data_IF_579091253603
#
_entry.id   IF_579091253603
#
_cell.length_a   1.000
_cell.length_b   1.000
_cell.length_c   1.000
_cell.angle_alpha   90.00
_cell.angle_beta   90.00
_cell.angle_gamma   90.00
#
_symmetry.space_group_name_H-M   'P 1'
#
loop_
_entity.id
_entity.type
_entity.pdbx_description
1 polymer ?
#
# COMPACT_ATOMS: atom_id res chain seq x y z
N UNK A 1 25.43 32.21 17.51
CA UNK A 1 24.88 31.85 16.12
C UNK A 1 24.24 30.61 16.23
N UNK A 2 24.40 30.28 17.29
CA UNK A 2 24.08 28.39 17.88
C UNK A 2 22.77 28.23 18.16
N UNK A 3 21.84 29.44 18.70
CA UNK A 3 20.76 29.20 19.95
C UNK A 3 19.89 29.31 18.52
N UNK A 4 19.66 30.08 17.63
CA UNK A 4 19.00 30.74 16.55
C UNK A 4 18.53 29.78 16.05
N UNK A 5 19.74 28.84 15.37
CA UNK A 5 19.57 27.62 14.53
C UNK A 5 18.72 26.54 14.77
N UNK A 6 19.53 26.84 16.79
CA UNK A 6 18.57 25.24 17.40
C UNK A 6 17.27 25.71 17.62
N UNK A 7 16.77 26.75 17.90
CA UNK A 7 15.36 27.62 18.32
C UNK A 7 14.37 27.29 16.49
N UNK A 8 15.31 27.45 15.33
CA UNK A 8 14.45 27.38 14.40
C UNK A 8 14.16 25.70 14.01
N UNK A 9 15.47 24.90 14.42
CA UNK A 9 15.05 23.46 13.99
C UNK A 9 14.31 22.88 15.14
N UNK A 10 14.13 23.10 16.24
CA UNK A 10 12.86 22.80 17.44
C UNK A 10 11.47 23.17 16.60
N UNK A 11 11.55 24.83 16.28
CA UNK A 11 10.31 25.32 15.51
C UNK A 11 9.82 24.28 14.14
N UNK A 12 10.40 23.95 13.57
CA UNK A 12 10.46 23.06 12.38
C UNK A 12 9.94 21.47 12.40
N UNK A 13 10.44 21.17 13.59
CA UNK A 13 10.84 19.45 14.43
C UNK A 13 9.15 19.64 14.53
N UNK A 14 8.69 20.62 15.65
CA UNK A 14 7.23 20.53 15.95
C UNK A 14 6.29 21.47 15.17
N UNK A 15 6.45 21.81 13.77
CA UNK A 15 5.54 22.10 12.69
C UNK A 15 5.65 20.95 12.11
N UNK A 16 6.57 19.86 11.61
CA UNK A 16 6.11 18.60 10.91
C UNK A 16 5.73 17.77 11.90
N UNK A 17 5.94 17.57 12.60
CA UNK A 17 5.05 16.62 13.23
C UNK A 17 3.82 17.12 13.73
N UNK A 18 3.62 17.95 13.88
CA UNK A 18 2.09 18.31 13.88
C UNK A 18 1.05 18.03 12.95
N UNK A 19 2.12 18.54 11.68
CA UNK A 19 1.19 18.27 9.99
C UNK A 19 2.06 16.57 10.08
N UNK A 20 2.34 15.57 10.86
CA UNK A 20 2.47 14.29 10.75
C UNK A 20 1.33 13.81 11.20
N UNK A 21 0.80 14.10 12.75
CA UNK A 21 -0.11 13.61 13.42
C UNK A 21 -1.53 13.98 12.60
N UNK A 22 -1.34 14.81 12.46
CA UNK A 22 -2.86 15.11 11.80
C UNK A 22 -3.19 14.51 10.43
N UNK A 23 -2.00 14.03 9.65
CA UNK A 23 -2.44 13.37 8.43
C UNK A 23 -2.35 11.83 8.85
N UNK A 24 -1.67 11.48 10.11
CA UNK A 24 -2.26 10.03 10.88
C UNK A 24 -3.45 10.00 11.44
N UNK A 25 -4.01 10.82 11.84
CA UNK A 25 -5.26 11.35 12.35
C UNK A 25 -6.76 11.06 10.89
N UNK A 26 -6.22 11.68 10.21
CA UNK A 26 -7.16 11.54 8.48
C UNK A 26 -7.28 10.35 8.24
N UNK A 27 -5.61 9.58 7.91
CA UNK A 27 -5.59 8.51 7.06
C UNK A 27 -6.25 7.32 8.48
N UNK A 28 -6.10 7.29 9.67
CA UNK A 28 -6.95 6.46 10.13
C UNK A 28 -8.70 6.66 9.98
N UNK A 29 -9.07 7.58 9.85
CA UNK A 29 -10.57 7.53 9.48
C UNK A 29 -10.89 7.35 8.37
N UNK A 30 -9.91 7.28 7.47
CA UNK A 30 -10.29 6.80 5.90
C UNK A 30 -10.38 5.38 5.64
N UNK A 31 -11.33 5.17 5.20
CA UNK A 31 -11.64 3.75 5.14
C UNK A 31 -11.06 2.90 4.02
N UNK A 32 -10.45 1.31 4.30
CA UNK A 32 -9.28 1.01 3.52
C UNK A 32 -9.92 0.80 2.25
N UNK A 33 -11.13 0.89 1.99
CA UNK A 33 -11.66 0.72 0.47
C UNK A 33 -10.94 1.76 -0.25
N UNK A 34 -10.71 3.21 0.01
CA UNK A 34 -10.31 4.08 -0.69
C UNK A 34 -8.59 4.18 -0.46
N UNK A 35 -8.18 3.10 0.21
CA UNK A 35 -6.30 3.37 0.33
C UNK A 35 -5.80 2.36 -1.03
N UNK A 36 -6.67 1.26 -1.03
CA UNK A 36 -5.93 0.36 -2.06
C UNK A 36 -6.29 0.92 -3.75
N UNK A 37 -5.27 0.56 -4.01
CA UNK A 37 -4.70 0.90 -5.48
C UNK A 37 -5.76 0.09 -6.31
N UNK A 38 -6.50 0.67 -7.50
CA UNK A 38 -6.96 -0.26 -8.45
C UNK A 38 -5.65 -0.98 -9.22
N UNK A 39 -5.95 -2.42 -9.19
CA UNK A 39 -5.22 -3.20 -10.20
C UNK A 39 -6.04 -3.36 -11.47
N UNK A 40 -6.52 -2.55 -12.08
CA UNK A 40 -7.39 -3.21 -13.45
C UNK A 40 -6.91 -2.85 -14.56
N UNK A 41 -6.40 -4.10 -15.23
CA UNK A 41 -5.17 -4.01 -16.18
C UNK A 41 -3.64 -4.10 -16.05
N UNK A 42 -3.99 -3.84 -15.14
CA UNK A 42 -2.24 -4.64 -13.99
C UNK A 42 -2.13 -5.75 -14.47
N UNK A 43 -0.50 -6.63 -14.63
CA UNK A 43 -0.16 -7.36 -15.33
C UNK A 43 0.10 -8.01 -13.54
N UNK A 44 -0.41 -9.46 -13.11
CA UNK A 44 0.07 -9.66 -12.04
C UNK A 44 0.51 -11.26 -11.88
N UNK A 45 1.56 -11.49 -11.46
CA UNK A 45 2.32 -12.50 -11.51
C UNK A 45 2.37 -13.40 -10.75
N UNK A 46 1.50 -14.80 -10.39
CA UNK A 46 1.39 -15.68 -9.33
C UNK A 46 1.89 -16.75 -8.76
N UNK A 47 3.12 -16.71 -8.01
CA UNK A 47 3.69 -18.11 -8.25
C UNK A 47 3.31 -18.81 -6.80
N UNK A 48 2.56 -20.54 -7.40
CA UNK A 48 1.88 -20.95 -6.41
C UNK A 48 0.42 -20.92 -6.87
N UNK A 49 0.00 -20.27 -8.27
CA UNK A 49 -1.31 -19.61 -7.87
C UNK A 49 -2.67 -21.11 -8.37
N UNK A 50 -2.48 -22.27 -8.57
CA UNK A 50 -3.12 -23.52 -9.25
C UNK A 50 -3.22 -24.44 -7.91
N UNK A 51 -2.99 -24.16 -6.69
CA UNK A 51 -3.75 -24.61 -5.73
C UNK A 51 -4.05 -23.53 -4.78
N UNK A 52 -4.70 -24.17 -3.54
CA UNK A 52 -4.79 -23.29 -2.12
C UNK A 52 -5.17 -22.13 -1.91
N UNK A 53 -4.13 -21.26 -1.92
CA UNK A 53 -4.24 -19.86 -0.83
C UNK A 53 -4.22 -19.45 -2.32
N UNK A 54 -2.97 -19.33 -3.31
CA UNK A 54 -2.49 -19.29 -4.64
C UNK A 54 -3.81 -19.22 -5.62
N UNK A 55 -4.42 -20.20 -5.31
CA UNK A 55 -5.21 -20.17 -6.49
C UNK A 55 -6.64 -19.08 -6.42
N UNK A 56 -6.85 -19.00 -4.79
CA UNK A 56 -8.29 -17.99 -4.56
C UNK A 56 -7.23 -16.27 -4.89
N UNK A 57 -6.27 -16.43 -4.83
CA UNK A 57 -5.48 -15.20 -4.75
C UNK A 57 -5.86 -14.71 -6.37
N UNK A 58 -5.26 -15.51 -7.09
CA UNK A 58 -5.31 -15.74 -8.66
C UNK A 58 -6.94 -15.11 -9.07
N UNK A 59 -7.67 -15.93 -8.24
CA UNK A 59 -9.13 -15.86 -9.17
C UNK A 59 -9.63 -14.17 -8.39
N UNK A 60 -9.17 -13.84 -7.31
CA UNK A 60 -9.71 -12.91 -6.78
C UNK A 60 -8.80 -11.31 -7.61
N UNK A 61 -7.59 -11.23 -8.11
CA UNK A 61 -6.99 -10.36 -8.73
C UNK A 61 -7.59 -10.23 -10.12
N UNK A 62 -7.99 -11.64 -10.60
CA UNK A 62 -8.31 -11.68 -12.02
C UNK A 62 -9.77 -11.02 -11.88
N UNK A 63 -10.80 -10.72 -10.52
CA UNK A 63 -12.01 -10.83 -10.44
C UNK A 63 -11.79 -9.02 -10.42
N UNK A 64 -10.90 -8.46 -9.67
CA UNK A 64 -10.24 -7.03 -9.90
C UNK A 64 -10.13 -6.59 -11.40
N UNK A 65 -9.82 -6.93 -12.33
CA UNK A 65 -9.68 -6.46 -13.47
C UNK A 65 -8.03 -6.82 -13.70
N UNK A 66 -7.30 -7.29 -12.81
CA UNK A 66 -6.07 -7.51 -13.41
C UNK A 66 -5.86 -8.69 -14.18
N UNK A 67 -4.63 -8.58 -15.14
CA UNK A 67 -4.17 -10.06 -16.11
C UNK A 67 -3.12 -10.42 -15.23
N UNK A 68 -4.13 -11.67 -14.77
CA UNK A 68 -2.92 -13.04 -14.24
C UNK A 68 -2.22 -13.73 -14.73
N UNK A 69 -0.97 -14.09 -14.53
CA UNK A 69 -0.04 -14.86 -14.87
C UNK A 69 0.34 -15.99 -13.39
N UNK A 70 -0.64 -17.03 -13.97
CA UNK A 70 -0.24 -18.25 -12.38
C UNK A 70 1.25 -18.84 -13.10
N UNK A 71 1.89 -18.66 -12.31
CA UNK A 71 3.42 -19.68 -12.79
C UNK A 71 3.14 -20.72 -11.37
N UNK A 72 2.83 -21.91 -11.05
CA UNK A 72 2.78 -23.36 -10.64
C UNK A 72 3.89 -24.72 -11.55
N UNK A 73 4.23 -25.30 -10.51
CA UNK A 73 4.82 -26.36 -10.70
C UNK A 73 3.49 -27.45 -11.32
N UNK A 74 2.14 -27.58 -10.83
CA UNK A 74 1.20 -27.80 -11.08
C UNK A 74 0.61 -27.30 -12.54
N UNK A 75 0.58 -28.18 -13.78
CA UNK A 75 0.26 -27.53 -14.84
C UNK A 75 -1.14 -28.04 -15.23
N UNK A 76 -2.03 -28.72 -14.25
CA UNK A 76 -3.49 -29.19 -13.97
C UNK A 76 -4.41 -28.27 -13.66
#
# INVERSE_FOLDING_TARGET
MSWIRSTCEVIGFLLLSLKAIIEAIVRAFVPLKYKMKSVEGDIALVTGGGGGLGRLLSLRLAKLGAIVVVWDINEA
#
